data_IF_260633572922
#
_entry.id   IF_260633572922
#
_cell.length_a   1.000
_cell.length_b   1.000
_cell.length_c   1.000
_cell.angle_alpha   90.00
_cell.angle_beta   90.00
_cell.angle_gamma   90.00
#
_symmetry.space_group_name_H-M   'P 1'
#
loop_
_entity.id
_entity.type
_entity.pdbx_description
1 polymer ?
#
# COMPACT_ATOMS: atom_id res chain seq x y z
N UNK A 1 9.85 22.36 14.26
CA UNK A 1 8.67 21.69 13.55
C UNK A 1 8.34 20.15 14.13
N UNK A 2 6.77 20.42 14.72
CA UNK A 2 6.78 19.09 16.17
C UNK A 2 4.76 18.20 15.37
N UNK A 3 5.14 18.25 13.66
CA UNK A 3 3.72 17.47 13.04
C UNK A 3 4.81 16.67 11.90
N UNK A 4 5.56 15.78 12.61
CA UNK A 4 5.92 14.39 11.86
C UNK A 4 5.17 13.99 11.44
N UNK A 5 3.78 13.31 12.80
CA UNK A 5 2.95 12.30 11.85
C UNK A 5 2.69 12.83 10.94
N UNK A 6 2.00 13.86 10.64
CA UNK A 6 1.44 14.65 9.69
C UNK A 6 2.15 14.20 8.07
N UNK A 7 3.63 14.45 7.79
CA UNK A 7 4.87 14.61 7.30
C UNK A 7 5.96 14.92 7.90
N UNK A 8 7.11 14.00 7.60
CA UNK A 8 8.26 14.02 8.50
C UNK A 8 9.36 14.57 7.56
N UNK A 9 10.37 15.02 8.39
CA UNK A 9 11.20 16.07 7.36
C UNK A 9 12.41 15.06 7.42
N UNK A 10 13.02 15.48 6.27
CA UNK A 10 13.55 14.85 4.75
C UNK A 10 15.51 14.36 5.25
N UNK A 11 15.77 13.61 5.80
CA UNK A 11 17.21 13.48 5.92
C UNK A 11 17.65 14.02 4.75
N UNK A 12 19.09 14.68 4.53
CA UNK A 12 20.15 15.44 3.54
C UNK A 12 20.77 14.62 2.48
N UNK A 13 20.72 12.88 2.60
CA UNK A 13 20.93 11.87 2.29
C UNK A 13 19.59 11.81 0.84
N UNK A 14 18.17 11.57 1.58
CA UNK A 14 17.08 11.52 0.71
C UNK A 14 17.05 12.67 -0.10
N UNK A 15 17.59 14.12 -0.24
CA UNK A 15 17.32 15.36 -0.69
C UNK A 15 18.46 15.09 -1.67
N UNK A 16 19.50 14.78 -1.57
CA UNK A 16 20.87 14.82 -2.63
C UNK A 16 20.65 13.20 -3.61
N UNK A 17 19.82 11.97 -3.17
CA UNK A 17 19.64 11.21 -3.86
C UNK A 17 18.55 11.74 -4.76
N UNK A 18 17.29 13.10 -4.28
CA UNK A 18 16.86 13.39 -5.53
C UNK A 18 17.34 14.22 -6.74
N UNK A 19 18.32 15.25 -5.91
CA UNK A 19 19.35 15.88 -7.02
C UNK A 19 20.02 15.25 -7.79
N UNK A 20 20.54 14.11 -7.23
CA UNK A 20 21.82 12.74 -8.10
C UNK A 20 20.39 12.56 -8.98
N UNK A 21 19.55 12.11 -8.76
CA UNK A 21 18.49 11.57 -9.51
C UNK A 21 18.50 12.42 -10.56
N UNK A 22 17.87 13.75 -10.58
CA UNK A 22 17.50 14.37 -11.64
C UNK A 22 18.34 15.17 -12.98
N UNK A 23 20.22 15.29 -12.02
CA UNK A 23 21.28 15.94 -12.61
C UNK A 23 21.98 14.96 -13.03
N UNK A 24 21.83 13.46 -12.42
CA UNK A 24 22.85 12.42 -13.25
C UNK A 24 22.63 11.23 -14.46
N UNK A 25 20.90 10.91 -13.39
CA UNK A 25 20.42 10.00 -14.55
C UNK A 25 19.01 9.84 -14.24
N UNK A 26 18.70 10.99 -15.01
CA UNK A 26 17.44 11.73 -15.42
C UNK A 26 16.99 10.73 -16.85
N UNK A 27 16.42 9.90 -16.94
CA UNK A 27 16.30 9.03 -18.24
C UNK A 27 14.88 7.95 -18.04
N UNK A 28 14.14 7.68 -19.12
CA UNK A 28 12.68 6.96 -18.83
C UNK A 28 13.48 5.24 -18.51
N UNK A 29 12.84 4.89 -17.70
CA UNK A 29 12.68 3.84 -16.92
C UNK A 29 12.20 2.13 -18.21
N UNK A 30 12.76 1.22 -17.86
CA UNK A 30 12.22 0.23 -18.60
C UNK A 30 12.24 -0.20 -20.04
N UNK A 31 12.58 1.01 -20.61
CA UNK A 31 12.25 0.90 -22.65
C UNK A 31 13.43 1.63 -23.45
N UNK A 32 14.28 2.31 -22.43
CA UNK A 32 15.52 2.90 -23.20
C UNK A 32 16.54 1.76 -23.25
N UNK A 33 17.29 1.85 -24.35
CA UNK A 33 18.97 0.91 -24.68
C UNK A 33 19.88 1.43 -24.23
N UNK A 34 19.96 2.78 -23.71
CA UNK A 34 21.33 3.29 -22.91
C UNK A 34 21.61 3.31 -22.32
N UNK A 35 22.43 3.75 -21.21
CA UNK A 35 23.14 3.28 -20.18
C UNK A 35 22.82 4.42 -18.89
N UNK A 36 22.22 5.59 -19.47
CA UNK A 36 21.10 6.12 -18.35
C UNK A 36 20.07 5.55 -18.16
N UNK A 37 19.38 4.83 -19.11
CA UNK A 37 17.77 4.23 -19.03
C UNK A 37 18.62 2.94 -18.16
N UNK A 38 19.71 2.64 -17.78
CA UNK A 38 19.85 1.42 -17.81
C UNK A 38 19.77 1.63 -15.89
N UNK A 39 20.89 2.87 -15.93
CA UNK A 39 21.08 3.21 -14.65
C UNK A 39 19.49 3.66 -13.76
N UNK A 40 18.88 4.44 -14.32
CA UNK A 40 18.01 4.41 -13.92
C UNK A 40 16.77 3.53 -13.54
N UNK A 41 16.87 2.47 -14.22
CA UNK A 41 15.54 0.90 -14.29
C UNK A 41 16.32 0.29 -13.56
N UNK A 42 17.26 0.15 -13.27
CA UNK A 42 18.48 -0.49 -11.98
C UNK A 42 18.15 0.01 -10.67
N UNK A 43 17.74 1.76 -10.24
CA UNK A 43 17.85 2.14 -9.37
C UNK A 43 16.52 2.08 -9.01
N UNK A 44 15.36 2.17 -9.89
CA UNK A 44 14.16 1.87 -9.56
C UNK A 44 13.40 0.68 -9.05
N UNK A 45 13.78 -0.77 -9.40
CA UNK A 45 14.06 -1.81 -8.98
C UNK A 45 14.95 -2.05 -7.95
N UNK A 46 15.99 -1.80 -7.82
CA UNK A 46 16.46 -1.78 -6.35
C UNK A 46 15.77 -1.56 -5.24
N UNK A 47 14.92 -0.13 -5.34
CA UNK A 47 13.77 0.32 -4.17
C UNK A 47 12.90 -0.59 -4.26
N UNK A 48 12.56 -1.39 -5.39
CA UNK A 48 11.41 -2.42 -4.98
C UNK A 48 11.77 -2.95 -3.89
N UNK A 49 13.11 -3.59 -4.17
CA UNK A 49 13.64 -4.85 -3.45
C UNK A 49 14.06 -4.51 -2.27
N UNK A 50 14.38 -2.89 -2.10
CA UNK A 50 14.32 -2.56 -0.52
C UNK A 50 13.47 -2.60 0.30
N UNK A 51 12.43 -2.31 -0.51
CA UNK A 51 11.06 -2.14 -0.02
C UNK A 51 10.44 -3.14 0.55
N UNK A 52 10.97 -4.62 -0.42
CA UNK A 52 10.19 -5.87 -0.09
C UNK A 52 10.93 -6.54 0.93
N UNK A 53 12.45 -6.19 1.36
CA UNK A 53 13.28 -6.40 2.40
C UNK A 53 12.83 -5.92 3.53
N UNK A 54 12.45 -4.62 3.73
CA UNK A 54 11.55 -3.25 4.60
C UNK A 54 10.33 -4.58 5.27
N UNK A 55 9.93 -4.70 4.21
CA UNK A 55 8.05 -5.32 4.63
C UNK A 55 8.60 -7.33 5.27
N UNK A 56 9.54 -7.60 4.63
CA UNK A 56 9.50 -9.32 4.88
C UNK A 56 8.29 -9.30 3.81
N UNK A 57 8.44 -9.02 3.10
CA UNK A 57 7.62 -9.51 1.46
C UNK A 57 8.33 -10.69 1.48
N UNK A 58 7.60 -11.80 0.21
CA UNK A 58 8.32 -12.84 -0.02
C UNK A 58 9.08 -12.64 -1.11
N UNK A 59 8.39 -11.83 -2.29
CA UNK A 59 8.54 -11.62 -3.64
C UNK A 59 8.70 -10.22 -3.85
N UNK A 60 9.57 -9.65 -4.68
CA UNK A 60 9.66 -8.02 -5.04
C UNK A 60 8.37 -7.56 -6.27
N UNK A 61 7.79 -8.81 -6.71
CA UNK A 61 6.84 -7.94 -7.27
C UNK A 61 4.73 -8.65 -6.71
N UNK A 62 5.41 -8.87 -5.18
CA UNK A 62 4.39 -8.30 -4.37
C UNK A 62 4.14 -6.57 -4.26
N UNK A 63 5.29 -5.93 -4.34
CA UNK A 63 5.13 -4.50 -4.03
C UNK A 63 5.02 -3.37 -5.34
N UNK A 64 4.35 -3.45 -5.08
CA UNK A 64 3.45 -1.84 -6.08
C UNK A 64 3.74 -0.15 -5.75
N UNK A 65 4.34 0.05 -6.41
CA UNK A 65 4.35 1.39 -6.02
C UNK A 65 3.20 1.85 -6.80
N UNK A 66 2.84 3.27 -5.82
CA UNK A 66 1.43 4.45 -5.68
C UNK A 66 2.03 5.85 -5.44
N UNK A 67 1.28 6.49 -5.24
CA UNK A 67 1.43 7.71 -4.74
C UNK A 67 1.35 7.73 -3.46
N UNK A 68 0.68 7.22 -2.46
CA UNK A 68 0.53 7.38 -1.24
C UNK A 68 -0.07 6.03 -0.53
N UNK A 69 -0.56 5.97 0.67
CA UNK A 69 -1.22 4.97 1.57
C UNK A 69 -2.84 5.20 0.73
N UNK A 70 -3.23 6.08 0.26
CA UNK A 70 -5.01 6.66 -0.15
C UNK A 70 -4.83 6.09 -1.62
N UNK A 71 -4.12 5.82 -2.34
CA UNK A 71 -4.46 5.22 -3.53
C UNK A 71 -3.74 3.89 -3.88
N UNK A 72 -2.90 3.25 -2.75
CA UNK A 72 -2.82 2.40 -2.64
C UNK A 72 -4.37 1.42 -2.00
N UNK A 73 -4.82 2.31 -1.09
CA UNK A 73 -6.22 1.45 -0.16
C UNK A 73 -7.29 1.67 -1.62
N UNK A 74 -7.75 2.46 -2.19
CA UNK A 74 -8.64 2.49 -3.71
C UNK A 74 -7.69 2.08 -4.61
N UNK A 75 -7.03 1.53 -4.92
CA UNK A 75 -6.37 0.39 -5.48
C UNK A 75 -7.13 -0.64 -5.14
N UNK A 76 -6.84 -1.37 -3.94
CA UNK A 76 -7.35 -2.57 -3.35
C UNK A 76 -9.08 -2.10 -3.37
N UNK A 77 -9.84 -1.22 -2.91
CA UNK A 77 -10.73 -0.98 -3.08
C UNK A 77 -11.85 -1.25 -4.60
N UNK A 78 -10.99 -0.69 -5.51
CA UNK A 78 -11.50 -0.91 -6.61
C UNK A 78 -11.29 -2.39 -7.53
N UNK A 79 -10.14 -2.90 -7.36
CA UNK A 79 -9.71 -4.30 -7.96
C UNK A 79 -9.90 -5.48 -7.26
N UNK A 80 -9.94 -5.38 -5.63
CA UNK A 80 -10.46 -6.51 -5.12
C UNK A 80 -12.15 -6.36 -4.73
N UNK A 81 -12.63 -4.82 -4.82
CA UNK A 81 -14.01 -5.17 -4.78
C UNK A 81 -14.52 -5.26 -6.49
N UNK A 82 -13.48 -5.18 -7.23
CA UNK A 82 -14.21 -5.93 -8.73
C UNK A 82 -14.06 -7.31 -8.75
N UNK A 83 -12.87 -7.77 -8.08
CA UNK A 83 -13.17 -9.64 -8.53
C UNK A 83 -13.74 -10.01 -7.06
N UNK A 84 -14.24 -10.05 -6.04
CA UNK A 84 -14.33 -10.83 -4.80
C UNK A 84 -15.73 -9.93 -4.28
N UNK A 85 -15.99 -8.79 -4.70
CA UNK A 85 -17.31 -8.98 -3.63
C UNK A 85 -18.52 -8.52 -4.80
N UNK A 86 -19.13 -8.82 -4.02
CA UNK A 86 -21.08 -9.00 -4.69
C UNK A 86 -22.19 -8.01 -3.72
N UNK A 87 -22.89 -7.58 -4.18
CA UNK A 87 -24.33 -7.11 -3.24
C UNK A 87 -24.30 -7.92 -2.07
N UNK A 88 -24.57 -7.09 -1.12
CA UNK A 88 -24.24 -7.45 0.38
C UNK A 88 -23.26 -8.11 1.04
N UNK A 89 -22.25 -7.92 0.66
CA UNK A 89 -20.84 -8.24 0.93
C UNK A 89 -20.38 -7.32 2.18
N UNK A 90 -19.88 -7.59 3.09
CA UNK A 90 -19.66 -6.93 4.61
C UNK A 90 -17.94 -7.08 4.35
N UNK A 91 -17.53 -5.36 4.34
CA UNK A 91 -16.02 -5.31 5.03
C UNK A 91 -16.17 -4.33 6.90
N UNK A 92 -15.27 -4.72 7.15
CA UNK A 92 -14.81 -4.71 9.17
C UNK A 92 -13.71 -3.76 8.45
N UNK A 93 -14.52 -2.31 9.45
CA UNK A 93 -13.32 -1.52 9.45
C UNK A 93 -13.46 -0.60 10.74
N UNK A 94 -12.66 -0.45 11.94
CA UNK A 94 -12.44 0.29 13.27
C UNK A 94 -13.03 1.88 13.19
N UNK A 95 -13.87 2.34 14.00
CA UNK A 95 -14.33 4.04 14.14
C UNK A 95 -13.00 4.56 14.13
N UNK A 96 -11.73 4.47 14.19
CA UNK A 96 -10.33 4.56 14.46
C UNK A 96 -9.69 5.04 13.24
N UNK A 97 -10.26 4.35 12.04
CA UNK A 97 -9.62 4.44 10.56
C UNK A 97 -9.65 5.90 10.08
N UNK A 98 -8.28 6.29 9.18
CA UNK A 98 -8.09 7.52 9.04
C UNK A 98 -8.83 7.97 7.41
N UNK A 99 -9.73 9.01 7.13
CA UNK A 99 -10.34 9.19 6.09
C UNK A 99 -10.22 8.19 4.67
N UNK A 100 -8.42 7.84 4.65
CA UNK A 100 -8.14 6.99 3.71
C UNK A 100 -8.72 5.34 3.68
N UNK A 101 -9.25 5.14 4.84
CA UNK A 101 -9.39 3.72 4.84
C UNK A 101 -11.53 3.87 5.47
N UNK A 102 -11.59 4.92 5.17
CA UNK A 102 -13.56 4.84 5.10
C UNK A 102 -14.04 5.15 3.58
N UNK A 103 -13.70 5.96 3.16
CA UNK A 103 -13.97 6.87 2.02
C UNK A 103 -14.33 5.65 1.07
N UNK A 104 -12.78 5.51 0.33
CA UNK A 104 -12.92 4.51 -1.04
C UNK A 104 -13.91 3.23 -0.48
N UNK A 105 -14.22 2.85 0.79
CA UNK A 105 -15.06 1.67 1.01
C UNK A 105 -16.39 1.95 1.01
N UNK A 106 -16.73 3.40 0.91
CA UNK A 106 -18.21 4.39 1.31
C UNK A 106 -18.34 4.58 -0.03
N UNK A 107 -17.51 4.90 -1.49
CA UNK A 107 -17.42 4.58 -2.43
C UNK A 107 -17.87 3.39 -3.33
N UNK A 108 -17.37 2.57 -3.04
CA UNK A 108 -17.51 1.25 -3.79
C UNK A 108 -19.05 0.67 -2.75
N UNK A 109 -19.45 1.01 -1.80
CA UNK A 109 -20.94 0.93 -1.29
C UNK A 109 -21.86 1.64 -1.67
N UNK A 110 -21.78 2.56 -2.57
CA UNK A 110 -22.19 3.42 -3.24
C UNK A 110 -22.64 2.50 -4.82
N UNK A 111 -21.96 1.83 -5.15
CA UNK A 111 -21.61 1.10 -6.74
C UNK A 111 -21.77 -0.59 -6.34
N UNK A 112 -21.67 -1.05 -5.17
CA UNK A 112 -21.69 -2.50 -5.23
C UNK A 112 -22.79 -3.34 -4.49
N UNK A 113 -23.63 -1.90 -3.45
CA UNK A 113 -24.59 -2.31 -2.14
C UNK A 113 -23.63 -3.20 -0.96
N UNK A 114 -22.66 -3.31 -0.73
CA UNK A 114 -21.75 -3.59 0.24
C UNK A 114 -21.82 -3.12 1.53
N UNK A 115 -21.80 -3.54 2.74
CA UNK A 115 -21.85 -3.22 3.87
C UNK A 115 -20.70 -3.07 4.94
N UNK A 116 -20.79 -1.51 5.59
CA UNK A 116 -19.27 -1.21 6.28
C UNK A 116 -19.87 -2.01 8.01
N UNK A 117 -19.15 -2.88 8.28
CA UNK A 117 -19.32 -2.98 9.48
C UNK A 117 -17.99 -2.40 10.88
N UNK A 118 -18.88 -1.43 11.13
CA UNK A 118 -17.97 -0.54 12.06
C UNK A 118 -17.36 -1.28 13.68
N UNK A 119 -16.24 -1.49 14.00
CA UNK A 119 -15.82 -2.17 14.84
C UNK A 119 -15.82 -0.73 16.15
N UNK A 120 -16.01 -0.91 17.13
CA UNK A 120 -16.24 0.62 18.19
C UNK A 120 -14.59 0.59 18.76
N UNK A 121 -14.77 1.42 19.45
CA UNK A 121 -13.27 2.05 20.40
C UNK A 121 -13.75 2.33 21.65
N UNK A 122 -13.29 2.06 23.17
CA UNK A 122 -13.71 2.25 23.99
C UNK A 122 -13.42 3.51 24.64
N UNK A 123 -13.47 4.02 25.83
CA UNK A 123 -13.35 5.44 26.25
C UNK A 123 -11.59 6.09 25.94
N UNK A 124 -10.63 4.68 26.21
CA UNK A 124 -9.67 4.48 25.97
C UNK A 124 -8.71 5.37 24.85
N UNK A 125 -9.92 4.49 23.65
CA UNK A 125 -9.36 4.26 21.94
C UNK A 125 -8.87 3.67 21.90
N UNK A 126 -9.35 2.19 22.83
CA UNK A 126 -8.50 0.91 22.34
C UNK A 126 -10.01 -0.41 21.52
N UNK A 127 -9.32 -0.40 20.68
CA UNK A 127 -10.53 -1.27 19.49
C UNK A 127 -10.76 -2.24 20.59
N UNK A 128 -12.64 -2.36 20.52
CA UNK A 128 -13.26 -3.70 21.43
C UNK A 128 -13.16 -5.10 20.35
N UNK A 129 -12.26 -5.58 20.95
CA UNK A 129 -11.80 -7.18 20.02
C UNK A 129 -12.95 -7.73 20.74
N UNK A 130 -13.23 -8.10 21.39
CA UNK A 130 -15.02 -8.80 21.39
C UNK A 130 -16.01 -8.59 20.54
N UNK A 131 -16.27 -6.74 20.61
CA UNK A 131 -17.09 -6.84 19.16
C UNK A 131 -16.48 -7.14 17.80
N UNK A 132 -14.97 -6.94 17.75
CA UNK A 132 -14.35 -7.50 16.30
C UNK A 132 -14.61 -8.78 15.88
N UNK A 133 -14.48 -9.98 17.24
CA UNK A 133 -14.50 -11.02 16.73
C UNK A 133 -16.08 -11.49 16.53
N UNK A 134 -16.93 -11.04 17.17
CA UNK A 134 -18.46 -11.07 16.89
C UNK A 134 -18.73 -10.38 15.55
N UNK A 135 -18.22 -9.86 14.92
CA UNK A 135 -18.77 -9.28 13.47
C UNK A 135 -18.41 -10.46 12.10
N UNK A 136 -18.04 -11.05 12.61
CA UNK A 136 -17.57 -12.09 11.24
C UNK A 136 -18.83 -12.92 11.22
N UNK A 137 -19.13 -12.99 9.83
CA UNK A 137 -20.50 -14.36 9.14
C UNK A 137 -20.15 -14.72 7.95
N UNK A 138 -20.62 -14.75 7.21
CA UNK A 138 -20.27 -15.41 6.06
C UNK A 138 -20.10 -14.53 4.51
N UNK A 139 -21.12 -13.50 5.34
CA UNK A 139 -20.96 -12.15 3.94
C UNK A 139 -19.28 -11.19 4.72
N UNK A 140 -18.98 -11.01 5.24
CA UNK A 140 -17.84 -10.52 5.85
C UNK A 140 -16.45 -11.39 4.35
N UNK A 141 -16.08 -10.45 3.56
CA UNK A 141 -14.87 -10.67 2.40
C UNK A 141 -13.57 -9.99 2.74
N UNK A 142 -13.73 -9.06 3.62
CA UNK A 142 -12.26 -8.38 4.08
C UNK A 142 -12.33 -7.22 5.22
N UNK A 143 -11.29 -7.03 6.16
CA UNK A 143 -10.74 -6.85 6.96
C UNK A 143 -10.02 -5.66 7.25
N UNK A 144 -10.28 -3.98 7.09
CA UNK A 144 -9.08 -2.63 6.73
C UNK A 144 -9.01 -2.25 7.87
N UNK A 145 -7.98 -2.72 8.39
CA UNK A 145 -7.81 -1.70 9.99
C UNK A 145 -6.55 -0.74 10.14
N UNK A 146 -6.21 0.09 10.46
CA UNK A 146 -5.04 0.80 10.63
C UNK A 146 -4.41 0.36 11.81
N UNK A 147 -2.72 -0.01 11.60
CA UNK A 147 -2.05 -0.64 12.34
C UNK A 147 -1.51 0.70 14.05
N UNK A 148 -1.58 1.60 13.63
CA UNK A 148 -1.39 2.66 14.48
C UNK A 148 -2.06 3.83 14.05
N UNK A 149 -3.67 4.54 15.06
CA UNK A 149 -4.18 5.59 14.93
C UNK A 149 -2.97 6.85 15.28
N UNK A 150 -3.81 7.54 13.39
CA UNK A 150 -2.84 9.34 13.62
C UNK A 150 -3.67 10.03 14.56
N UNK A 151 -4.36 9.66 15.10
CA UNK A 151 -5.33 10.89 16.04
C UNK A 151 -4.95 10.01 17.76
N UNK A 152 -4.98 8.82 17.99
CA UNK A 152 -5.19 7.83 19.17
C UNK A 152 -3.63 7.71 19.79
N UNK A 153 -2.80 7.66 18.36
CA UNK A 153 -1.72 7.11 18.97
C UNK A 153 -1.96 5.40 19.55
N UNK A 154 -3.11 4.73 19.63
CA UNK A 154 -3.20 3.45 19.76
C UNK A 154 -2.70 2.64 18.76
N UNK A 155 -2.23 1.49 19.10
CA UNK A 155 -1.27 0.59 18.38
C UNK A 155 -2.23 -0.79 18.55
N UNK A 156 -3.19 -1.05 17.50
CA UNK A 156 -3.48 -2.41 17.18
C UNK A 156 -2.81 -3.77 17.29
N UNK A 157 -3.70 -4.69 17.69
CA UNK A 157 -3.39 -5.93 18.00
C UNK A 157 -2.93 -6.71 16.28
N UNK A 158 -2.63 -6.24 15.50
CA UNK A 158 -2.20 -6.64 14.55
C UNK A 158 -2.55 -8.35 14.11
N UNK A 159 -1.96 -8.90 14.81
CA UNK A 159 -1.26 -10.39 14.72
C UNK A 159 -2.64 -10.89 15.32
N UNK A 160 -3.55 -10.45 16.25
CA UNK A 160 -4.58 -11.67 16.45
C UNK A 160 -6.22 -11.29 15.72
N UNK A 161 -5.65 -9.53 15.11
CA UNK A 161 -6.79 -9.29 13.67
C UNK A 161 -6.33 -9.91 13.00
N UNK A 162 -4.96 -10.67 12.37
CA UNK A 162 -4.72 -10.96 11.23
C UNK A 162 -5.17 -12.61 11.77
N UNK A 163 -5.30 -13.28 12.69
CA UNK A 163 -5.41 -14.62 12.78
C UNK A 163 -6.81 -15.03 13.38
N UNK A 164 -7.22 -14.08 13.78
CA UNK A 164 -9.07 -14.17 13.96
C UNK A 164 -9.66 -13.73 12.34
N UNK A 165 -9.43 -13.02 11.70
CA UNK A 165 -9.56 -12.80 10.48
C UNK A 165 -9.15 -13.96 9.25
N UNK A 166 -8.23 -14.53 9.37
CA UNK A 166 -7.94 -16.23 8.76
C UNK A 166 -8.19 -16.79 9.26
N UNK A 167 -8.81 -16.95 10.58
CA UNK A 167 -9.69 -18.42 11.04
C UNK A 167 -11.15 -18.46 9.86
N UNK A 168 -11.61 -17.69 9.40
CA UNK A 168 -12.86 -17.19 9.22
C UNK A 168 -12.49 -16.92 7.55
N UNK A 169 -11.53 -17.01 7.28
CA UNK A 169 -10.68 -17.34 5.84
C UNK A 169 -10.84 -15.51 5.32
N UNK A 170 -11.19 -14.60 5.80
CA UNK A 170 -11.06 -13.53 5.40
C UNK A 170 -9.19 -12.61 5.38
N UNK A 171 -9.07 -12.18 3.78
CA UNK A 171 -8.28 -11.33 4.32
C UNK A 171 -8.24 -9.79 4.56
N UNK A 172 -7.10 -9.57 5.32
CA UNK A 172 -6.83 -7.91 5.97
C UNK A 172 -6.01 -7.35 5.83
N UNK A 173 -6.37 -6.09 4.97
CA UNK A 173 -5.53 -4.85 4.98
C UNK A 173 -4.97 -4.20 6.17
N UNK A 174 -4.02 -4.37 6.08
CA UNK A 174 -3.27 -2.80 7.37
C UNK A 174 -3.05 -1.49 6.91
N UNK A 175 -3.66 -0.82 7.45
CA UNK A 175 -2.76 1.08 6.60
C UNK A 175 -2.39 1.19 7.57
N UNK A 176 -0.67 1.13 7.17
CA UNK A 176 0.59 0.85 8.07
C UNK A 176 0.85 2.43 7.67
N UNK A 177 0.48 3.76 7.58
CA UNK A 177 1.14 4.94 7.07
C UNK A 177 1.60 5.57 8.54
N UNK A 178 0.93 5.21 9.88
CA UNK A 178 1.26 5.56 11.10
C UNK A 178 2.64 4.29 11.40
N UNK A 179 2.22 2.85 11.26
CA UNK A 179 2.44 1.91 12.08
C UNK A 179 3.93 1.51 11.36
N UNK A 180 4.49 1.80 9.88
CA UNK A 180 5.32 1.35 9.39
C UNK A 180 6.69 1.31 9.75
N UNK A 181 6.94 2.92 10.37
CA UNK A 181 8.35 3.59 10.87
C UNK A 181 8.59 2.79 12.24
N UNK A 182 6.88 2.80 13.37
CA UNK A 182 7.17 2.42 14.79
C UNK A 182 7.44 1.27 14.86
N UNK A 183 6.58 0.43 14.33
CA UNK A 183 6.35 -1.09 14.69
C UNK A 183 6.75 -2.09 13.68
N UNK A 184 7.56 -3.01 13.90
CA UNK A 184 7.83 -4.14 13.40
C UNK A 184 6.71 -4.56 11.87
N UNK A 185 7.10 -4.86 11.27
CA UNK A 185 5.98 -5.42 10.00
C UNK A 185 5.96 -6.80 9.38
N UNK A 186 5.60 -7.24 9.34
CA UNK A 186 4.93 -8.89 8.87
C UNK A 186 4.26 -8.98 8.08
N UNK A 187 4.14 -8.91 6.96
CA UNK A 187 3.13 -8.53 6.10
C UNK A 187 2.67 -10.11 5.43
N UNK A 188 0.74 -9.97 5.67
CA UNK A 188 0.01 -10.96 5.34
C UNK A 188 -0.49 -11.23 4.01
N UNK A 189 -1.30 -9.75 3.54
CA UNK A 189 -2.01 -10.15 2.80
C UNK A 189 -2.02 -8.61 1.79
N UNK A 190 -2.31 -7.78 2.56
CA UNK A 190 -2.33 -6.52 2.05
C UNK A 190 -1.62 -5.13 3.07
N UNK A 191 -1.03 -4.76 2.89
CA UNK A 191 -0.13 -3.73 3.75
C UNK A 191 0.15 -2.09 2.80
N UNK A 192 0.05 -1.02 3.10
CA UNK A 192 -0.15 0.13 2.66
C UNK A 192 0.63 0.99 3.59
N UNK A 193 1.42 1.89 3.51
CA UNK A 193 2.32 2.85 3.49
C UNK A 193 2.48 4.32 3.00
N UNK A 194 2.77 5.50 3.52
CA UNK A 194 3.39 6.65 2.46
C UNK A 194 4.97 7.13 2.39
N UNK A 195 5.69 6.88 1.89
CA UNK A 195 7.23 7.35 2.58
C UNK A 195 7.49 9.02 2.83
N UNK A 196 6.46 9.90 2.72
CA UNK A 196 6.68 10.76 3.26
C UNK A 196 6.09 11.27 4.33
N UNK A 197 5.32 10.02 5.57
CA UNK A 197 5.84 9.56 6.42
C UNK A 197 6.67 8.64 7.63
N UNK A 198 7.40 8.22 6.82
CA UNK A 198 9.11 7.67 6.88
C UNK A 198 10.39 8.24 6.26
N UNK A 199 10.51 9.28 6.51
CA UNK A 199 11.89 10.08 5.85
C UNK A 199 11.92 10.08 4.44
N UNK A 200 10.75 9.26 3.47
CA UNK A 200 11.16 9.39 2.30
C UNK A 200 10.19 10.64 1.49
N UNK A 201 10.38 11.02 0.37
CA UNK A 201 9.37 11.98 -0.51
C UNK A 201 7.91 12.14 -0.13
N UNK A 202 7.39 13.00 -0.71
CA UNK A 202 5.87 13.13 -1.05
C UNK A 202 5.35 12.36 -2.37
N UNK A 203 4.40 11.74 -2.62
CA UNK A 203 3.84 11.45 -3.89
C UNK A 203 4.89 9.83 -3.74
N UNK A 204 5.19 9.14 -2.89
CA UNK A 204 5.55 7.79 -3.08
C UNK A 204 4.44 6.93 -2.28
N UNK A 205 3.72 6.33 -2.67
CA UNK A 205 3.41 5.39 -1.07
C UNK A 205 3.33 3.65 -1.77
N UNK A 206 3.48 2.64 -1.09
CA UNK A 206 3.41 1.28 -1.00
C UNK A 206 2.19 0.82 -1.07
N UNK A 207 1.95 -0.05 -2.01
CA UNK A 207 0.70 -1.29 -1.72
C UNK A 207 1.69 -2.70 -1.62
N UNK A 208 1.79 -3.70 -0.70
CA UNK A 208 2.19 -4.85 -0.52
C UNK A 208 0.96 -5.55 -0.76
N UNK A 209 0.88 -6.87 -1.66
CA UNK A 209 -0.39 -7.42 -2.03
C UNK A 209 0.16 -8.98 -1.76
N UNK A 210 -0.07 -9.71 -1.66
CA UNK A 210 0.07 -11.09 -1.59
C UNK A 210 -0.38 -11.40 -3.03
N UNK A 211 0.64 -12.38 -3.74
CA UNK A 211 0.59 -12.62 -5.29
C UNK A 211 -0.68 -13.41 -5.35
N UNK A 212 -1.25 -14.39 -4.59
CA UNK A 212 -2.59 -14.61 -4.68
C UNK A 212 -3.74 -13.81 -4.94
N UNK A 213 -3.60 -12.86 -4.21
CA UNK A 213 -4.65 -11.46 -4.25
C UNK A 213 -4.07 -10.92 -5.21
N UNK A 214 -3.38 -10.16 -5.58
CA UNK A 214 -2.90 -9.48 -6.92
C UNK A 214 -2.98 -10.11 -8.01
N UNK A 215 -2.83 -11.43 -8.22
CA UNK A 215 -2.70 -12.07 -9.85
C UNK A 215 -4.49 -11.77 -9.97
N UNK A 216 -5.21 -12.53 -8.89
CA UNK A 216 -6.70 -12.76 -9.19
C UNK A 216 -7.65 -10.76 -9.92
N UNK A 217 -6.98 -9.80 -9.06
CA UNK A 217 -7.31 -8.72 -9.63
C UNK A 217 -6.90 -8.09 -10.75
N UNK A 218 -8.14 -7.36 -11.46
CA UNK A 218 -7.64 -6.67 -12.40
C UNK A 218 -6.75 -5.04 -11.84
N UNK A 219 -6.70 -4.85 -13.18
CA UNK A 219 -5.78 -3.67 -12.95
C UNK A 219 -6.47 -2.38 -12.51
N UNK A 220 -6.35 -1.51 -11.68
CA UNK A 220 -6.75 -0.55 -11.09
C UNK A 220 -6.63 1.23 -12.21
N UNK A 221 -5.71 1.31 -12.85
CA UNK A 221 -5.33 2.03 -14.31
C UNK A 221 -4.94 1.57 -15.69
N UNK A 222 -5.45 1.90 -16.47
CA UNK A 222 -5.22 1.74 -17.50
C UNK A 222 -3.93 2.57 -18.86
N UNK A 223 -3.02 2.61 -18.83
CA UNK A 223 -1.88 3.35 -19.66
C UNK A 223 -0.94 2.54 -20.27
N UNK A 224 0.16 2.80 -20.29
CA UNK A 224 1.16 2.65 -20.97
C UNK A 224 1.79 1.58 -19.77
N UNK A 225 3.42 0.66 -19.82
CA UNK A 225 3.69 -0.01 -19.00
C UNK A 225 3.02 -1.28 -18.57
N UNK A 226 1.55 -1.29 -17.95
CA UNK A 226 1.25 -1.99 -17.38
C UNK A 226 -0.16 -3.37 -18.58
N UNK A 227 0.79 -3.08 -19.74
CA UNK A 227 -0.07 -3.92 -20.90
C UNK A 227 1.02 -4.96 -21.42
N UNK A 228 0.57 -5.85 -21.94
CA UNK A 228 1.20 -6.70 -22.59
C UNK A 228 1.06 -6.47 -24.01
N UNK A 229 0.07 -6.74 -24.66
CA UNK A 229 -0.83 -6.67 -25.73
C UNK A 229 -1.51 -5.63 -26.29
N UNK A 230 -1.90 -5.01 -27.12
CA UNK A 230 -2.97 -4.16 -27.05
C UNK A 230 -3.59 -4.15 -28.77
N UNK A 231 -4.96 -3.86 -28.96
CA UNK A 231 -5.28 -3.81 -30.01
C UNK A 231 -6.49 -3.27 -30.01
N UNK A 232 -7.16 -2.94 -31.10
CA UNK A 232 -8.84 -2.26 -30.75
C UNK A 232 -9.92 -2.68 -29.70
N UNK A 233 -9.51 -3.93 -30.33
CA UNK A 233 -10.64 -5.01 -29.70
C UNK A 233 -10.19 -5.84 -28.71
N UNK A 234 -8.48 -6.01 -28.02
CA UNK A 234 -8.31 -6.52 -26.75
C UNK A 234 -7.94 -5.80 -26.32
N UNK A 235 -7.26 -5.71 -25.25
CA UNK A 235 -5.83 -5.71 -24.40
C UNK A 235 -5.93 -6.92 -23.33
N UNK A 236 -4.28 -6.78 -23.43
CA UNK A 236 -3.82 -7.77 -22.21
C UNK A 236 -2.72 -6.98 -21.27
N UNK A 237 -2.70 -7.68 -20.08
CA UNK A 237 -2.31 -6.73 -18.77
C UNK A 237 -0.78 -7.52 -19.20
N UNK A 238 0.35 -6.76 -18.21
CA UNK A 238 1.62 -7.26 -17.87
C UNK A 238 1.88 -7.53 -16.68
N UNK A 239 2.70 -8.90 -16.40
CA UNK A 239 2.95 -9.30 -14.91
C UNK A 239 2.75 -8.07 -13.77
N UNK A 240 2.88 -8.89 -12.43
CA UNK A 240 3.20 -8.56 -11.69
C UNK A 240 4.65 -7.97 -11.30
N UNK A 241 4.80 -6.49 -10.81
CA UNK A 241 4.19 -5.66 -10.38
C UNK A 241 3.71 -4.50 -11.72
N UNK A 242 3.72 -4.30 -12.36
CA UNK A 242 3.72 -3.57 -13.95
C UNK A 242 2.06 -3.72 -14.46
N UNK A 243 1.10 -4.89 -13.63
CA UNK A 243 -0.15 -4.65 -13.91
C UNK A 243 -0.51 -3.46 -13.23
N UNK A 244 -0.33 -3.08 -12.18
CA UNK A 244 -0.62 -1.83 -11.61
C UNK A 244 0.38 -0.93 -11.23
N UNK A 245 1.11 -0.20 -11.71
CA UNK A 245 1.96 0.59 -12.51
C UNK A 245 1.66 1.44 -13.94
N UNK A 246 0.80 1.81 -14.25
CA UNK A 246 0.47 2.77 -15.32
C UNK A 246 1.14 3.64 -15.25
N UNK A 247 1.93 3.93 -16.84
CA UNK A 247 2.60 5.10 -17.03
C UNK A 247 3.86 5.16 -16.58
N UNK A 248 4.71 6.52 -16.93
CA UNK A 248 5.85 6.57 -16.47
C UNK A 248 5.89 6.65 -14.70
N UNK A 249 6.68 5.53 -14.01
CA UNK A 249 6.64 5.85 -12.89
C UNK A 249 7.84 7.00 -12.04
N UNK A 250 7.08 7.56 -11.13
CA UNK A 250 8.43 8.31 -10.34
C UNK A 250 9.52 7.39 -9.75
N UNK A 251 10.40 7.04 -10.59
CA UNK A 251 11.60 6.31 -10.40
C UNK A 251 12.59 7.18 -9.40
N UNK A 252 12.46 8.43 -9.28
CA UNK A 252 13.95 9.07 -8.38
C UNK A 252 12.64 9.33 -7.12
N UNK A 253 11.58 9.25 -7.05
CA UNK A 253 11.09 9.47 -5.67
C UNK A 253 10.94 7.79 -5.03
N UNK A 254 11.07 6.64 -5.71
CA UNK A 254 11.45 5.17 -5.45
C UNK A 254 12.63 4.97 -4.98
N UNK A 255 13.68 5.80 -5.82
CA UNK A 255 15.41 5.78 -5.01
C UNK A 255 15.69 6.72 -4.18
N UNK A 256 14.88 7.84 -4.08
CA UNK A 256 15.10 8.63 -2.77
C UNK A 256 13.75 7.78 -1.06
N UNK A 257 12.79 6.93 -1.38
CA UNK A 257 12.56 6.34 -0.34
C UNK A 257 13.24 5.26 0.36
N UNK A 258 13.93 4.07 -0.63
CA UNK A 258 14.92 3.34 -0.28
C UNK A 258 16.15 3.69 0.23
N UNK A 259 16.23 5.26 0.00
CA UNK A 259 17.81 5.82 1.05
C UNK A 259 17.19 6.18 2.01
N UNK A 260 15.27 6.78 2.36
CA UNK A 260 14.95 7.08 3.36
C UNK A 260 15.14 5.45 4.15
N UNK A 261 14.44 4.41 3.72
CA UNK A 261 14.87 3.02 3.94
C UNK A 261 16.47 2.63 4.75
N UNK A 262 17.39 2.78 4.23
CA UNK A 262 18.60 2.61 4.04
C UNK A 262 19.16 3.80 5.41
N UNK A 263 18.77 4.59 5.82
CA UNK A 263 18.26 5.78 7.04
C UNK A 263 17.58 5.23 8.44
N UNK A 264 16.34 4.50 8.16
CA UNK A 264 15.74 4.45 9.60
C UNK A 264 17.12 3.14 10.10
N UNK A 265 17.43 2.22 8.87
CA UNK A 265 17.96 1.35 9.77
C UNK A 265 19.56 1.45 10.15
N UNK A 266 20.30 2.87 9.80
CA UNK A 266 21.45 3.19 10.46
C UNK A 266 20.91 4.01 11.52
N UNK A 267 19.83 4.27 12.10
CA UNK A 267 19.59 4.34 13.45
C UNK A 267 19.20 3.69 14.55
N UNK A 268 18.91 1.95 14.02
CA UNK A 268 19.07 1.21 15.01
C UNK A 268 17.03 0.90 14.98
#
# INVERSE_FOLDING_TARGET
>A
YLDNAATSQKPRCVIETITDGYTRINANVHRGVHRLSQEATDGHEHARRRVQQFLHAAHDREIIFTRGTTESINLVAHSFGTAFLHDGDEIIISEMEHHANIVPWQLLQSSRKIKLRVIPVDDKGVLDMNAFRAAFNEKTKLVSITHVSNVLGTINPIKDIIDTAHSHNVPVLIDGAQGALHQPVDVQDFYVLSAHKMYGPTGIGILYGKEKWLDAMPPYQGGGEMIGHVTFEKTTFNELPFKFEAGTPDYIGTMAFARALDYIDSLG
#
